data_IF_293683337643
#
_entry.id   IF_293683337643
#
_cell.length_a   1.000
_cell.length_b   1.000
_cell.length_c   1.000
_cell.angle_alpha   90.00
_cell.angle_beta   90.00
_cell.angle_gamma   90.00
#
_symmetry.space_group_name_H-M   'P 1'
#
loop_
_entity.id
_entity.type
_entity.pdbx_description
1 polymer ?
#
# COMPACT_ATOMS: atom_id res chain seq x y z
N UNK A 1 6.84 15.97 4.55
CA UNK A 1 5.55 16.48 4.12
C UNK A 1 4.84 14.92 3.28
N UNK A 2 3.98 14.74 3.67
CA UNK A 2 2.90 13.41 3.34
C UNK A 2 2.90 13.86 1.70
N UNK A 3 3.06 13.35 0.92
CA UNK A 3 2.96 13.37 -0.55
C UNK A 3 3.16 12.12 -1.30
N UNK A 4 1.96 11.86 -2.15
CA UNK A 4 1.85 10.57 -2.95
C UNK A 4 1.94 10.89 -3.99
N UNK A 5 2.93 10.13 -4.79
CA UNK A 5 3.27 10.85 -6.29
C UNK A 5 2.71 9.59 -7.36
N UNK A 6 2.05 9.85 -8.46
CA UNK A 6 1.51 8.80 -9.37
C UNK A 6 2.74 8.95 -10.57
N UNK A 7 3.71 8.02 -10.35
CA UNK A 7 4.94 8.13 -10.84
C UNK A 7 4.55 8.02 -12.44
N UNK A 8 3.24 7.38 -13.09
CA UNK A 8 2.93 7.58 -14.39
C UNK A 8 2.90 8.69 -14.61
N UNK A 9 1.73 9.72 -14.26
CA UNK A 9 1.68 11.30 -14.31
C UNK A 9 2.52 11.96 -13.80
N UNK A 10 2.84 12.16 -12.52
CA UNK A 10 3.89 13.03 -12.11
C UNK A 10 3.05 13.44 -11.06
N UNK A 11 1.84 13.21 -11.12
CA UNK A 11 0.62 14.15 -10.11
C UNK A 11 0.98 13.67 -8.63
N UNK A 12 0.79 14.55 -7.80
CA UNK A 12 0.81 14.09 -6.49
C UNK A 12 -1.03 14.07 -6.49
N UNK A 13 -0.71 12.83 -6.10
CA UNK A 13 -2.86 12.08 -5.73
C UNK A 13 -2.84 12.41 -3.90
N UNK A 14 -1.98 13.22 -2.88
CA UNK A 14 -2.33 12.55 -1.88
C UNK A 14 -4.01 12.80 -1.16
N UNK A 15 -4.39 14.03 -1.96
CA UNK A 15 -5.74 14.54 -0.93
C UNK A 15 -6.42 13.86 -1.94
N UNK A 16 -6.61 13.20 -3.09
CA UNK A 16 -7.27 12.38 -3.49
C UNK A 16 -7.17 10.76 -2.70
N UNK A 17 -6.34 10.08 -2.20
CA UNK A 17 -6.28 9.18 -1.63
C UNK A 17 -6.97 9.14 -0.07
N UNK A 18 -6.37 10.26 0.46
CA UNK A 18 -6.60 10.66 1.95
C UNK A 18 -8.36 11.04 1.60
N UNK A 19 -9.36 11.35 0.70
CA UNK A 19 -10.15 11.84 0.63
C UNK A 19 -11.24 10.33 0.58
N UNK A 20 -10.68 9.41 0.28
CA UNK A 20 -11.83 8.26 -0.18
C UNK A 20 -12.10 8.03 1.63
N UNK A 21 -13.52 7.65 1.00
CA UNK A 21 -14.52 6.49 2.19
C UNK A 21 -13.67 5.86 2.90
N UNK A 22 -13.44 4.82 2.57
CA UNK A 22 -12.23 3.89 2.41
C UNK A 22 -10.91 3.46 1.40
N UNK A 23 -10.10 3.19 1.97
CA UNK A 23 -8.36 3.15 1.60
C UNK A 23 -7.67 1.87 2.15
N UNK A 24 -6.95 0.99 1.52
CA UNK A 24 -6.30 0.32 2.20
C UNK A 24 -4.92 0.35 1.48
N UNK A 25 -3.66 0.84 1.94
CA UNK A 25 -2.55 0.90 1.42
C UNK A 25 -1.34 0.10 1.98
N UNK A 26 -0.74 -0.51 1.29
CA UNK A 26 0.49 -1.46 1.33
C UNK A 26 1.94 -0.57 1.49
N UNK A 27 2.28 -0.61 2.62
CA UNK A 27 3.33 0.07 2.96
C UNK A 27 4.95 -0.46 2.78
N UNK A 28 5.57 -0.61 1.78
CA UNK A 28 6.68 -1.02 1.69
C UNK A 28 8.04 0.10 0.81
N UNK A 29 8.88 0.11 2.40
CA UNK A 29 9.28 1.71 2.26
C UNK A 29 10.66 1.32 1.48
N UNK A 30 10.86 0.15 1.25
CA UNK A 30 12.37 -0.28 0.31
C UNK A 30 12.03 -1.54 0.37
N UNK A 31 11.69 -1.62 -1.36
CA UNK A 31 10.87 -3.10 -2.00
C UNK A 31 11.84 -3.98 -1.91
N UNK A 32 13.69 -3.76 -1.97
CA UNK A 32 14.84 -4.22 -1.94
C UNK A 32 14.80 -4.89 -0.18
N UNK A 33 14.03 -4.63 0.43
CA UNK A 33 14.10 -4.90 2.15
C UNK A 33 12.72 -5.68 2.65
N UNK A 34 12.06 -5.57 1.77
CA UNK A 34 10.74 -5.94 1.71
C UNK A 34 9.76 -7.49 1.89
N UNK A 35 9.88 -8.15 2.98
CA UNK A 35 9.25 -9.60 3.00
C UNK A 35 8.10 -10.05 2.33
N UNK A 36 8.59 -10.67 1.49
CA UNK A 36 7.95 -11.39 0.09
C UNK A 36 7.16 -12.26 0.68
N UNK A 37 6.96 -13.19 2.03
CA UNK A 37 6.57 -13.93 2.34
C UNK A 37 5.02 -14.10 2.52
N UNK A 38 4.37 -12.79 2.48
CA UNK A 38 2.69 -12.68 2.76
C UNK A 38 2.34 -11.91 1.46
N UNK A 39 3.03 -11.84 0.33
CA UNK A 39 2.52 -11.69 -1.18
C UNK A 39 1.23 -11.82 -1.60
N UNK A 40 1.12 -13.29 -1.27
CA UNK A 40 -0.65 -13.52 -1.68
C UNK A 40 -1.38 -14.00 -0.31
N UNK A 41 -0.93 -13.22 0.49
CA UNK A 41 -2.26 -13.11 1.61
C UNK A 41 -2.70 -11.36 1.11
N UNK A 42 -1.61 -10.24 0.70
CA UNK A 42 -2.45 -8.90 0.29
C UNK A 42 -3.12 -8.90 -1.03
N UNK A 43 -2.66 -9.96 -1.85
CA UNK A 43 -3.10 -10.25 -3.13
C UNK A 43 -4.89 -10.59 -3.04
N UNK A 44 -4.81 -11.90 -2.47
CA UNK A 44 -6.34 -12.44 -1.87
C UNK A 44 -7.16 -10.84 -1.78
N UNK A 45 -6.45 -9.91 -0.65
CA UNK A 45 -7.29 -8.86 0.06
C UNK A 45 -7.28 -7.99 -1.05
N UNK A 46 -6.49 -7.60 -2.05
CA UNK A 46 -6.62 -6.98 -2.94
C UNK A 46 -7.53 -6.82 -3.94
N UNK A 47 -8.42 -8.43 -4.33
CA UNK A 47 -9.26 -9.04 -5.12
C UNK A 47 -10.37 -8.75 -4.71
N UNK A 48 -10.22 -8.66 -3.35
CA UNK A 48 -11.82 -8.99 -2.46
C UNK A 48 -12.07 -7.13 -2.47
N UNK A 49 -11.24 -6.22 -2.30
CA UNK A 49 -10.92 -4.81 -2.26
C UNK A 49 -11.69 -4.51 -3.89
N UNK A 50 -11.02 -5.02 -4.59
CA UNK A 50 -11.74 -4.65 -6.19
C UNK A 50 -12.61 -4.81 -6.19
N UNK A 51 -13.60 -5.93 -5.67
CA UNK A 51 -15.20 -6.38 -5.54
C UNK A 51 -15.68 -5.36 -5.16
N UNK A 52 -15.08 -5.41 -4.19
CA UNK A 52 -16.17 -4.09 -2.97
C UNK A 52 -15.90 -2.64 -3.71
N UNK A 53 -14.80 -2.00 -4.37
CA UNK A 53 -14.89 -0.57 -4.70
C UNK A 53 -14.37 -0.23 -3.72
N UNK A 54 -13.61 -0.83 -2.86
CA UNK A 54 -12.66 -0.45 -1.75
C UNK A 54 -10.78 -0.01 -2.67
N UNK A 55 -10.30 0.81 -3.14
CA UNK A 55 -9.35 1.44 -3.39
C UNK A 55 -8.38 0.63 -2.61
N UNK A 56 -7.00 0.50 -3.41
CA UNK A 56 -5.52 -0.02 -2.84
C UNK A 56 -4.65 0.73 -3.43
N UNK A 57 -3.51 0.98 -2.52
CA UNK A 57 -2.73 1.03 -3.24
C UNK A 57 -1.35 0.38 -2.48
N UNK A 58 0.17 0.30 -2.98
CA UNK A 58 1.67 0.20 -2.64
C UNK A 58 1.91 1.70 -2.49
N UNK A 59 2.78 1.82 -1.34
CA UNK A 59 3.75 2.91 -1.02
C UNK A 59 4.88 2.71 -0.77
N UNK A 60 6.02 3.03 -1.61
CA UNK A 60 7.33 2.81 -1.38
C UNK A 60 7.93 4.10 -1.53
N UNK A 61 9.44 4.15 -1.02
CA UNK A 61 10.09 4.93 -2.23
C UNK A 61 11.31 4.74 -3.15
N UNK A 62 10.94 3.42 -3.13
CA UNK A 62 11.55 2.79 -4.67
C UNK A 62 11.24 3.37 -5.59
N UNK A 63 12.21 3.31 -6.87
CA UNK A 63 11.62 3.74 -8.09
C UNK A 63 10.97 2.87 -9.06
N UNK A 64 10.43 3.89 -10.02
CA UNK A 64 9.65 3.19 -11.08
C UNK A 64 9.94 1.86 -11.79
N UNK A 65 11.20 1.63 -11.76
CA UNK A 65 11.51 0.43 -12.39
C UNK A 65 11.90 -0.74 -11.22
N UNK A 66 12.24 -0.69 -9.96
CA UNK A 66 11.78 -1.47 -9.06
C UNK A 66 10.39 -1.95 -8.59
N UNK A 67 9.67 -0.54 -8.84
CA UNK A 67 8.05 -1.29 -8.62
C UNK A 67 7.45 -1.72 -9.59
N UNK A 68 8.41 -2.25 -10.98
CA UNK A 68 7.22 -2.46 -12.05
C UNK A 68 7.89 -4.02 -12.10
N UNK A 69 9.19 -4.43 -11.28
CA UNK A 69 10.17 -5.75 -11.15
C UNK A 69 9.16 -6.48 -10.36
N UNK A 70 8.79 -5.89 -8.75
CA UNK A 70 8.70 -6.29 -7.62
C UNK A 70 6.81 -6.50 -8.10
N UNK A 71 6.10 -5.85 -8.90
CA UNK A 71 4.62 -6.46 -9.00
C UNK A 71 4.93 -7.12 -10.23
N UNK A 72 5.46 -7.31 -11.09
CA UNK A 72 5.37 -8.82 -12.01
C UNK A 72 5.81 -9.83 -11.18
N UNK A 73 6.94 -9.37 -10.45
CA UNK A 73 7.64 -11.15 -9.82
C UNK A 73 6.45 -11.58 -9.18
N UNK A 74 5.97 -10.58 -7.65
CA UNK A 74 4.82 -10.85 -6.92
C UNK A 74 3.32 -10.50 -7.85
N UNK A 75 2.83 -10.60 -8.70
CA UNK A 75 1.84 -10.47 -9.60
C UNK A 75 0.78 -9.69 -8.87
N UNK A 76 1.03 -8.32 -8.07
CA UNK A 76 0.35 -7.34 -7.08
C UNK A 76 -0.29 -6.17 -8.81
N UNK A 77 -1.77 -6.80 -8.28
CA UNK A 77 -2.52 -6.13 -9.12
C UNK A 77 -3.01 -4.61 -8.85
N UNK A 78 -2.68 -3.97 -7.73
CA UNK A 78 -2.79 -2.60 -7.00
C UNK A 78 -1.90 -1.81 -7.33
N UNK A 79 -1.97 -0.95 -7.75
CA UNK A 79 -0.71 0.56 -8.48
C UNK A 79 -0.02 0.50 -7.16
N UNK A 80 1.17 1.21 -7.11
CA UNK A 80 1.73 1.42 -6.30
C UNK A 80 2.07 3.12 -6.72
N UNK A 81 2.44 4.29 -5.41
CA UNK A 81 2.55 5.59 -5.63
C UNK A 81 4.20 5.75 -4.54
N UNK A 82 4.58 6.60 -5.02
CA UNK A 82 6.07 7.05 -4.75
C UNK A 82 5.68 7.54 -3.80
N UNK A 83 6.51 7.86 -2.32
CA UNK A 83 6.22 8.49 -1.33
C UNK A 83 8.53 8.36 -0.55
N UNK A 84 8.40 9.26 -0.07
CA UNK A 84 9.30 9.57 0.85
C UNK A 84 9.53 8.43 1.98
N UNK A 85 10.36 7.33 1.88
CA UNK A 85 10.94 6.58 2.81
C UNK A 85 10.82 6.46 4.56
N UNK A 86 11.46 8.11 4.89
CA UNK A 86 11.68 8.04 6.07
C UNK A 86 10.02 8.59 6.55
N UNK A 87 9.29 9.42 5.88
CA UNK A 87 7.66 9.22 6.35
C UNK A 87 6.78 7.72 6.36
N UNK A 88 7.40 7.34 5.04
CA UNK A 88 6.82 5.79 5.39
C UNK A 88 7.25 5.14 6.79
N UNK A 89 8.02 5.27 6.83
CA UNK A 89 8.96 4.54 8.57
C UNK A 89 8.02 5.26 9.39
N UNK A 90 7.70 6.28 9.15
CA UNK A 90 6.63 6.85 10.65
C UNK A 90 5.39 6.27 10.62
N UNK A 91 4.96 5.36 9.49
CA UNK A 91 3.48 5.42 9.35
C UNK A 91 3.21 3.67 10.05
N UNK A 92 4.29 3.17 9.27
CA UNK A 92 4.18 1.61 10.08
C UNK A 92 5.84 1.09 9.91
N UNK A 93 6.28 0.61 10.88
CA UNK A 93 7.91 -0.24 10.53
C UNK A 93 8.22 -1.41 9.74
N UNK A 94 6.68 -2.29 9.75
CA UNK A 94 6.80 -3.40 9.28
C UNK A 94 6.61 -3.28 7.32
N UNK A 95 7.65 -3.58 6.96
CA UNK A 95 7.87 -3.87 5.31
C UNK A 95 7.79 -5.26 4.62
N UNK A 96 6.15 -5.95 4.49
CA UNK A 96 5.52 -4.73 4.40
C UNK A 96 4.43 -4.25 5.75
N UNK A 97 3.57 -3.36 5.79
CA UNK A 97 2.92 -3.25 6.53
C UNK A 97 1.16 -3.09 5.99
N UNK A 98 0.16 -3.15 6.58
CA UNK A 98 -1.09 -3.14 6.10
C UNK A 98 -1.50 -1.61 6.70
N UNK A 99 -2.27 -0.63 6.19
CA UNK A 99 -3.27 0.32 6.67
C UNK A 99 -4.66 0.70 6.44
N UNK A 100 -5.63 0.31 7.29
CA UNK A 100 -6.44 0.76 6.77
C UNK A 100 -7.08 2.43 6.96
N UNK A 101 -7.47 2.92 6.14
CA UNK A 101 -7.93 4.59 6.73
C UNK A 101 -9.34 4.80 5.81
N UNK A 102 -10.17 5.09 6.60
CA UNK A 102 -11.43 6.21 6.40
C UNK A 102 -11.42 7.68 6.58
N UNK A 103 -11.68 8.06 5.40
CA UNK A 103 -11.12 9.71 5.00
C UNK A 103 -10.43 9.70 5.91
N UNK A 104 -9.32 9.40 5.66
CA UNK A 104 -7.99 10.00 6.10
C UNK A 104 -7.50 9.77 7.56
N UNK A 105 -8.43 9.18 7.76
CA UNK A 105 -8.08 8.82 9.62
C UNK A 105 -7.52 7.24 9.74
N UNK A 106 -6.46 6.71 10.14
CA UNK A 106 -6.09 5.39 10.25
C UNK A 106 -7.09 4.90 11.58
N UNK A 107 -7.96 3.76 10.97
CA UNK A 107 -8.54 2.35 11.60
C UNK A 107 -8.26 1.23 11.91
N UNK A 108 -6.78 0.94 11.39
CA UNK A 108 -6.18 -0.39 11.17
C UNK A 108 -4.31 -0.06 10.95
N UNK A 109 -4.06 -1.06 11.41
CA UNK A 109 -2.62 -1.14 10.92
C UNK A 109 -2.04 -2.45 11.38
N UNK A 110 -1.42 -3.13 10.72
CA UNK A 110 -0.95 -4.48 10.63
C UNK A 110 0.06 -4.95 10.38
N UNK A 111 1.49 -5.56 11.06
CA UNK A 111 2.27 -5.60 10.58
C UNK A 111 2.15 -7.06 9.72
N UNK A 112 3.44 -7.12 8.89
CA UNK A 112 2.91 -8.63 7.77
C UNK A 112 3.10 -9.49 8.14
N UNK A 113 3.27 -10.14 9.78
CA UNK A 113 3.04 -11.21 9.97
C UNK A 113 2.03 -11.97 10.89
N UNK A 114 1.18 -10.31 10.78
CA UNK A 114 0.04 -10.72 11.66
C UNK A 114 -1.39 -10.29 10.57
N UNK A 115 -1.68 -10.10 9.35
CA UNK A 115 -2.22 -9.34 8.31
C UNK A 115 -3.66 -10.38 8.17
N UNK A 116 -4.53 -9.22 8.42
CA UNK A 116 -5.98 -10.13 8.85
C UNK A 116 -6.74 -10.87 7.41
N UNK A 117 -7.66 -11.22 7.99
CA UNK A 117 -8.21 -11.69 6.16
C UNK A 117 -9.33 -10.60 6.03
N UNK A 118 -10.02 -10.51 4.89
CA UNK A 118 -10.68 -9.57 4.24
C UNK A 118 -11.62 -8.57 5.14
N UNK A 119 -12.09 -9.88 5.63
CA UNK A 119 -13.41 -9.56 6.18
C UNK A 119 -13.25 -9.04 7.87
N UNK A 120 -12.31 -9.15 8.13
CA UNK A 120 -11.63 -8.87 9.42
C UNK A 120 -11.30 -7.01 9.85
N UNK A 121 -11.05 -6.53 8.73
CA UNK A 121 -10.44 -5.18 8.24
C UNK A 121 -11.58 -4.20 8.66
N UNK A 122 -12.94 -4.38 8.08
CA UNK A 122 -13.63 -3.81 8.58
C UNK A 122 -14.52 -3.85 9.81
#
# INVERSE_FOLDING_TARGET
DFNLIDDETGDDITYSVLSYDRVLLVVSYDLDKTDESNQQALNDIAALAEKAGVPMYGLTASNYEAVNDFRHKNQNMFPFLTADGTMLKTIIRSNPGLVYLEKGTVKGKWHSDDLPVYADIF
#
